data_IF_445517127151
#
_entry.id   IF_445517127151
#
_cell.length_a   1.000
_cell.length_b   1.000
_cell.length_c   1.000
_cell.angle_alpha   90.00
_cell.angle_beta   90.00
_cell.angle_gamma   90.00
#
_symmetry.space_group_name_H-M   'P 1'
#
loop_
_entity.id
_entity.type
_entity.pdbx_description
1 polymer ?
#
# COMPACT_ATOMS: atom_id res chain seq x y z
N UNK A 1 11.65 -25.33 -1.79
CA UNK A 1 11.63 -23.82 -0.53
C UNK A 1 11.47 -25.20 0.57
N UNK A 2 12.43 -24.70 1.60
CA UNK A 2 12.19 -25.30 2.84
C UNK A 2 10.86 -25.81 3.53
N UNK A 3 10.55 -26.89 3.64
CA UNK A 3 9.08 -27.07 5.14
C UNK A 3 9.01 -25.66 5.79
N UNK A 4 9.94 -24.17 6.32
CA UNK A 4 9.42 -23.23 7.21
C UNK A 4 9.19 -22.23 6.00
N UNK A 5 9.51 -22.54 4.99
CA UNK A 5 9.36 -21.35 4.00
C UNK A 5 7.93 -21.54 3.68
N UNK A 6 7.34 -22.98 3.26
CA UNK A 6 5.83 -23.21 3.33
C UNK A 6 4.87 -22.57 4.12
N UNK A 7 5.44 -22.81 5.64
CA UNK A 7 4.36 -22.92 6.57
C UNK A 7 4.65 -21.05 6.90
N UNK A 8 5.65 -20.34 6.70
CA UNK A 8 5.61 -18.90 6.46
C UNK A 8 4.91 -18.29 5.49
N UNK A 9 4.73 -18.95 4.27
CA UNK A 9 3.75 -18.55 3.41
C UNK A 9 2.34 -18.56 3.38
N UNK A 10 2.04 -19.56 4.33
CA UNK A 10 0.63 -19.64 5.17
C UNK A 10 0.35 -19.34 6.38
N UNK A 11 0.74 -18.36 6.48
CA UNK A 11 0.75 -17.42 7.98
C UNK A 11 -0.53 -16.27 7.29
N UNK A 12 -1.52 -16.55 8.27
CA UNK A 12 -2.48 -15.61 7.73
C UNK A 12 -2.17 -14.09 8.13
N UNK A 13 -2.34 -12.84 7.53
CA UNK A 13 -1.86 -12.01 7.80
C UNK A 13 -3.22 -11.18 7.74
N UNK A 14 -3.31 -10.18 9.26
CA UNK A 14 -4.41 -8.61 9.36
C UNK A 14 -3.16 -7.54 8.99
N UNK A 15 -3.55 -7.48 7.71
CA UNK A 15 -2.60 -5.94 7.55
C UNK A 15 -3.38 -4.81 8.17
N UNK A 16 -2.46 -4.04 8.06
CA UNK A 16 -3.74 -2.54 8.87
C UNK A 16 -2.64 -1.36 8.19
N UNK A 17 -2.75 -0.44 6.72
CA UNK A 17 -2.83 0.52 6.10
C UNK A 17 -2.81 1.54 7.22
N UNK A 18 -1.74 2.76 7.38
CA UNK A 18 -1.79 3.56 7.89
C UNK A 18 -1.19 4.60 6.79
N UNK A 19 -1.70 5.50 6.47
CA UNK A 19 -1.60 6.53 5.78
C UNK A 19 -1.23 7.53 6.92
N UNK A 20 0.56 7.93 6.83
CA UNK A 20 1.37 8.02 7.70
C UNK A 20 1.09 9.69 8.05
N UNK A 21 0.85 10.57 7.48
CA UNK A 21 0.75 12.14 7.80
C UNK A 21 -0.96 12.35 8.31
N UNK A 22 -1.84 11.72 8.21
CA UNK A 22 -3.13 11.54 9.17
C UNK A 22 -3.17 10.86 10.27
N UNK A 23 -2.32 9.35 10.28
CA UNK A 23 -2.41 9.26 11.31
C UNK A 23 -1.57 8.89 12.63
N UNK A 24 -0.44 9.64 12.41
CA UNK A 24 0.88 9.63 13.49
C UNK A 24 1.56 11.21 12.93
N UNK A 25 1.88 11.84 14.25
CA UNK A 25 3.28 12.65 13.32
C UNK A 25 4.63 12.44 13.21
N UNK A 26 5.38 11.26 13.76
CA UNK A 26 6.71 10.96 13.47
C UNK A 26 6.42 9.58 13.82
N UNK A 27 7.42 8.98 13.58
CA UNK A 27 8.00 7.61 14.32
C UNK A 27 8.00 7.20 15.30
N UNK A 28 8.11 8.14 16.52
CA UNK A 28 8.00 7.95 17.74
C UNK A 28 6.42 8.00 18.44
N UNK A 29 5.93 8.50 18.03
CA UNK A 29 4.23 9.06 18.33
C UNK A 29 3.75 7.61 17.65
N UNK A 30 4.36 7.06 16.61
CA UNK A 30 3.81 5.62 15.63
C UNK A 30 4.36 4.93 16.58
N UNK A 31 5.55 4.13 16.84
CA UNK A 31 6.03 3.66 18.24
C UNK A 31 4.70 3.62 19.20
N UNK A 32 4.54 4.50 19.99
CA UNK A 32 3.90 4.64 21.38
C UNK A 32 2.33 3.92 21.15
N UNK A 33 1.80 4.08 19.53
CA UNK A 33 0.56 3.32 18.73
C UNK A 33 0.65 2.01 19.25
N UNK A 34 1.32 1.06 19.09
CA UNK A 34 2.17 -0.50 18.71
C UNK A 34 0.88 -0.93 19.76
N UNK A 35 0.81 -0.96 20.72
CA UNK A 35 -0.45 -1.44 22.07
C UNK A 35 -1.57 -0.99 21.64
N UNK A 36 -2.11 -0.07 20.84
CA UNK A 36 -3.05 -0.14 19.88
C UNK A 36 -3.30 -1.46 18.80
N UNK A 37 -2.44 -1.17 18.29
CA UNK A 37 -2.33 -1.75 17.05
C UNK A 37 -2.41 -3.72 17.86
N UNK A 38 -1.99 -4.39 18.90
CA UNK A 38 -1.78 -5.62 19.39
C UNK A 38 -3.05 -5.22 20.04
N UNK A 39 -4.05 -4.45 20.59
CA UNK A 39 -5.19 -4.61 21.00
C UNK A 39 -6.28 -5.07 19.99
N UNK A 40 -6.01 -4.05 18.96
CA UNK A 40 -6.98 -4.93 17.60
C UNK A 40 -6.79 -6.19 17.22
N UNK A 41 -5.53 -6.35 17.02
CA UNK A 41 -5.16 -7.97 17.07
C UNK A 41 -4.63 -7.97 15.34
N UNK A 42 -4.15 -6.99 15.08
CA UNK A 42 -3.53 -7.22 13.66
C UNK A 42 -1.99 -7.60 13.98
N UNK A 43 -1.36 -8.12 12.66
CA UNK A 43 -0.31 -8.63 12.78
C UNK A 43 1.01 -8.21 11.98
N UNK A 44 0.37 -7.60 10.91
CA UNK A 44 1.48 -6.43 9.65
C UNK A 44 0.93 -4.83 9.72
N UNK A 45 1.92 -3.99 9.68
CA UNK A 45 1.77 -2.79 9.35
C UNK A 45 1.87 -2.17 8.18
N UNK A 46 0.85 -1.78 7.35
CA UNK A 46 1.52 -1.46 5.95
C UNK A 46 1.75 0.43 6.16
N UNK A 47 3.04 0.85 5.70
CA UNK A 47 3.01 2.39 6.16
C UNK A 47 3.19 2.73 4.61
N UNK A 48 2.03 3.95 4.12
CA UNK A 48 2.22 4.57 3.13
C UNK A 48 3.50 5.15 2.31
N UNK A 49 4.18 5.64 1.28
CA UNK A 49 5.43 5.72 1.55
C UNK A 49 5.97 6.98 2.55
N UNK A 50 7.23 6.86 3.17
CA UNK A 50 8.11 7.66 4.01
C UNK A 50 8.85 7.94 3.70
N UNK A 51 9.22 7.97 2.42
CA UNK A 51 10.37 8.87 1.78
C UNK A 51 10.55 10.43 1.64
N UNK A 52 11.09 11.34 1.53
CA UNK A 52 11.21 12.49 0.96
C UNK A 52 10.14 12.73 -0.37
N UNK A 53 9.27 13.50 -0.08
CA UNK A 53 8.26 13.62 -1.42
C UNK A 53 8.12 15.12 -1.37
N UNK A 54 7.69 15.97 -2.35
CA UNK A 54 7.24 17.16 -2.28
C UNK A 54 5.55 17.43 -2.09
N UNK A 55 5.09 16.80 -1.88
CA UNK A 55 3.87 16.19 -2.17
C UNK A 55 3.35 15.68 -0.50
N UNK A 56 1.98 15.88 -0.27
CA UNK A 56 1.69 14.98 1.02
C UNK A 56 1.41 13.73 0.71
N UNK A 57 1.17 13.50 -0.41
CA UNK A 57 0.62 11.76 -0.57
C UNK A 57 1.71 11.32 -0.40
N UNK A 58 2.51 11.41 -0.52
CA UNK A 58 3.83 10.72 -0.77
C UNK A 58 4.70 9.89 -1.98
N UNK A 59 4.05 10.10 -2.74
CA UNK A 59 4.14 8.71 -4.36
C UNK A 59 5.28 9.34 -5.21
N UNK A 60 5.80 10.21 -5.40
CA UNK A 60 6.36 11.41 -5.89
C UNK A 60 7.58 11.56 -5.15
N UNK A 61 8.68 10.73 -5.19
CA UNK A 61 9.98 10.23 -4.29
C UNK A 61 11.10 10.77 -4.45
N UNK A 62 11.40 11.85 -3.70
CA UNK A 62 12.76 12.27 -3.98
C UNK A 62 13.84 11.45 -3.83
N UNK A 63 13.83 10.75 -2.79
CA UNK A 63 14.74 9.97 -2.32
C UNK A 63 14.51 8.53 -1.49
N UNK A 64 14.78 7.22 -2.25
CA UNK A 64 14.36 6.84 -1.99
C UNK A 64 15.05 5.68 -0.67
N UNK A 65 16.47 6.59 -0.30
CA UNK A 65 17.24 5.66 0.65
C UNK A 65 17.35 7.23 2.12
N UNK A 66 16.16 7.74 2.01
CA UNK A 66 15.54 8.60 2.79
C UNK A 66 14.51 8.10 3.62
N UNK A 67 14.43 9.04 5.38
CA UNK A 67 12.67 8.97 5.80
C UNK A 67 12.57 10.66 5.61
N UNK A 68 11.71 10.99 5.17
CA UNK A 68 10.98 12.62 5.27
C UNK A 68 11.32 12.67 6.75
N UNK A 69 11.86 14.07 6.79
CA UNK A 69 12.48 14.98 7.65
C UNK A 69 10.93 15.33 8.54
N UNK A 70 10.11 15.59 8.51
CA UNK A 70 8.99 15.91 9.42
C UNK A 70 8.38 14.35 10.07
N UNK A 71 8.81 13.05 9.89
CA UNK A 71 8.59 11.70 10.26
C UNK A 71 9.77 11.38 11.23
N UNK A 72 11.25 12.03 11.39
CA UNK A 72 12.02 12.17 12.20
C UNK A 72 13.06 11.28 11.42
N UNK A 73 14.03 10.63 12.38
CA UNK A 73 15.65 10.24 11.93
C UNK A 73 15.32 8.51 11.43
N UNK A 74 16.26 7.84 10.69
CA UNK A 74 16.73 6.38 10.65
C UNK A 74 16.45 5.84 12.31
N UNK A 75 17.09 6.39 13.67
CA UNK A 75 17.16 5.65 14.69
C UNK A 75 15.80 6.24 15.53
N UNK A 76 15.20 6.79 15.11
CA UNK A 76 13.46 6.76 15.00
C UNK A 76 12.52 5.82 14.58
N UNK A 77 12.88 5.45 13.15
CA UNK A 77 12.05 4.57 12.41
C UNK A 77 12.93 3.03 12.92
N UNK A 78 13.64 2.79 13.25
CA UNK A 78 14.48 1.75 13.67
C UNK A 78 14.33 1.19 14.85
N UNK A 79 13.85 2.22 15.94
CA UNK A 79 13.24 2.11 17.11
C UNK A 79 11.65 1.76 17.17
N UNK A 80 11.13 2.29 15.76
CA UNK A 80 9.92 2.10 15.92
C UNK A 80 9.68 0.30 15.08
N UNK A 81 10.47 0.08 14.07
CA UNK A 81 10.43 -1.59 13.83
C UNK A 81 11.04 -2.37 15.25
N UNK A 82 11.51 -2.04 15.78
CA UNK A 82 12.67 -2.92 16.88
C UNK A 82 11.08 -3.57 18.04
N UNK A 83 10.18 -2.31 18.25
CA UNK A 83 9.06 -2.02 18.90
C UNK A 83 8.11 -3.03 18.33
N UNK A 84 7.63 -2.72 16.81
CA UNK A 84 6.77 -3.67 16.24
C UNK A 84 7.42 -5.12 15.90
N UNK A 85 8.77 -5.09 15.76
CA UNK A 85 9.00 -6.80 16.14
C UNK A 85 8.81 -7.44 17.21
N UNK A 86 9.27 -6.96 18.66
CA UNK A 86 9.03 -7.25 20.05
C UNK A 86 7.30 -7.36 20.31
N UNK A 87 6.34 -7.11 19.53
CA UNK A 87 4.69 -7.36 19.99
C UNK A 87 4.64 -7.79 18.42
N UNK A 88 5.42 -9.04 17.67
CA UNK A 88 5.15 -9.68 16.82
C UNK A 88 4.21 -9.11 15.84
N UNK A 89 4.69 -7.83 15.26
CA UNK A 89 3.69 -7.33 14.24
C UNK A 89 5.30 -7.07 12.99
N UNK A 90 4.33 -7.58 12.03
CA UNK A 90 5.30 -7.03 10.52
C UNK A 90 5.37 -5.63 9.83
N UNK A 91 6.40 -5.22 9.51
CA UNK A 91 6.52 -3.54 8.93
C UNK A 91 6.73 -4.09 7.24
N UNK A 92 5.62 -3.32 6.64
CA UNK A 92 5.77 -3.40 5.18
C UNK A 92 5.88 -2.33 4.45
N UNK A 93 6.28 -1.55 3.93
CA UNK A 93 7.09 -0.34 3.11
C UNK A 93 6.57 -0.20 1.90
N UNK A 94 5.69 1.17 1.58
CA UNK A 94 5.30 1.24 0.26
C UNK A 94 6.44 1.86 -0.47
N UNK A 95 6.65 0.82 -1.61
CA UNK A 95 7.51 0.96 -2.75
C UNK A 95 7.31 1.66 -4.08
N UNK A 96 7.49 2.55 -4.60
CA UNK A 96 6.96 3.19 -5.58
C UNK A 96 8.21 2.79 -6.86
N UNK A 97 8.05 2.30 -7.58
CA UNK A 97 9.49 1.67 -8.80
C UNK A 97 8.86 2.10 -9.83
N UNK A 98 8.03 2.71 -10.04
CA UNK A 98 6.82 2.89 -11.59
C UNK A 98 7.73 4.05 -12.05
N UNK A 99 7.80 5.46 -11.29
CA UNK A 99 8.12 6.43 -11.65
C UNK A 99 8.79 7.20 -10.14
N UNK A 100 9.28 8.63 -10.12
CA UNK A 100 10.19 9.29 -9.16
C UNK A 100 9.67 10.68 -9.16
N UNK A 101 9.95 11.34 -8.21
CA UNK A 101 9.79 12.92 -8.73
C UNK A 101 10.60 13.51 -9.67
N UNK A 102 9.88 14.26 -10.15
CA UNK A 102 10.90 15.21 -10.97
C UNK A 102 12.20 15.96 -10.51
N UNK A 103 12.20 16.34 -8.80
CA UNK A 103 13.07 16.31 -8.18
C UNK A 103 14.37 15.76 -8.13
N UNK A 104 13.96 14.12 -8.03
CA UNK A 104 15.03 13.46 -7.99
C UNK A 104 16.13 13.50 -9.09
N UNK A 105 17.38 12.80 -7.67
CA UNK A 105 18.97 13.35 -8.03
C UNK A 105 19.01 12.77 -9.95
N UNK A 106 18.74 11.40 -9.89
CA UNK A 106 18.51 10.62 -10.92
C UNK A 106 17.91 11.09 -11.98
N UNK A 107 16.65 11.68 -11.73
CA UNK A 107 16.09 12.52 -13.36
C UNK A 107 16.49 13.98 -13.93
N UNK A 108 17.03 14.69 -12.32
CA UNK A 108 17.70 15.97 -12.87
C UNK A 108 19.13 15.66 -14.00
N UNK A 109 20.15 14.54 -13.33
CA UNK A 109 21.00 13.65 -14.29
C UNK A 109 20.66 13.39 -15.61
N UNK A 110 19.42 12.69 -15.67
CA UNK A 110 19.01 12.73 -16.93
C UNK A 110 18.83 13.32 -17.71
N UNK A 111 18.01 14.99 -17.61
CA UNK A 111 17.73 15.75 -18.19
C UNK A 111 19.33 16.44 -18.94
N UNK A 112 20.61 15.96 -18.25
CA UNK A 112 21.67 16.23 -18.64
C UNK A 112 22.30 14.70 -19.50
N UNK A 113 21.56 14.07 -19.92
CA UNK A 113 22.27 12.85 -20.47
C UNK A 113 22.94 12.38 -20.02
N UNK A 114 23.14 11.94 -18.74
CA UNK A 114 24.01 11.45 -17.79
C UNK A 114 23.76 9.59 -17.39
N UNK A 115 22.37 9.86 -17.64
CA UNK A 115 22.06 8.01 -17.31
C UNK A 115 21.21 7.85 -18.68
N UNK A 116 20.50 6.77 -18.45
CA UNK A 116 19.10 5.82 -19.26
C UNK A 116 18.32 5.65 -18.28
N UNK A 117 17.79 6.42 -17.03
CA UNK A 117 16.48 5.47 -16.03
C UNK A 117 15.70 6.03 -16.54
N UNK A 118 15.20 6.98 -17.49
CA UNK A 118 14.43 7.65 -18.09
C UNK A 118 13.89 7.68 -19.20
N UNK A 119 12.87 8.01 -19.85
CA UNK A 119 12.75 8.06 -21.59
C UNK A 119 12.72 9.03 -21.80
N UNK A 120 12.83 9.78 -23.32
CA UNK A 120 13.35 10.98 -23.52
C UNK A 120 12.75 10.66 -25.20
N UNK A 121 12.41 11.69 -25.74
CA UNK A 121 11.91 11.82 -27.14
C UNK A 121 11.76 13.49 -27.23
N UNK A 122 12.47 13.75 -28.95
CA UNK A 122 12.82 14.99 -29.56
C UNK A 122 11.21 15.61 -29.58
N UNK A 123 10.27 14.69 -29.67
CA UNK A 123 8.78 14.70 -29.99
C UNK A 123 7.64 14.46 -29.09
N UNK A 124 6.68 14.90 -28.96
CA UNK A 124 5.84 14.51 -28.37
C UNK A 124 4.59 13.20 -29.11
N UNK A 125 4.95 12.42 -28.15
CA UNK A 125 4.56 11.01 -28.81
C UNK A 125 2.90 11.15 -28.36
N UNK A 126 2.38 11.14 -27.64
CA UNK A 126 1.10 11.62 -26.82
C UNK A 126 1.29 12.39 -25.55
N UNK A 127 0.03 12.43 -24.96
CA UNK A 127 -0.50 13.15 -23.55
C UNK A 127 0.40 12.78 -22.56
N UNK A 128 0.88 11.62 -22.66
CA UNK A 128 1.78 11.18 -21.17
C UNK A 128 3.08 11.59 -21.51
N UNK A 129 3.68 12.64 -22.62
CA UNK A 129 4.71 12.91 -22.90
C UNK A 129 4.88 14.75 -22.67
N UNK A 130 5.27 15.21 -21.74
CA UNK A 130 5.89 16.34 -21.01
C UNK A 130 7.00 16.84 -21.46
N UNK A 131 6.76 18.10 -21.84
CA UNK A 131 7.88 19.20 -22.23
C UNK A 131 9.15 19.40 -20.95
N UNK A 132 10.02 19.30 -21.07
CA UNK A 132 11.24 19.52 -20.40
C UNK A 132 11.86 20.81 -20.82
N UNK A 133 11.23 22.10 -19.88
CA UNK A 133 12.29 22.93 -20.52
C UNK A 133 13.47 23.35 -20.40
N UNK A 134 14.33 22.63 -19.91
CA UNK A 134 15.73 22.71 -19.61
C UNK A 134 16.43 22.27 -20.80
N UNK A 135 16.06 20.76 -21.14
CA UNK A 135 16.45 20.13 -22.48
C UNK A 135 16.00 20.47 -23.67
N UNK A 136 14.81 20.87 -23.63
CA UNK A 136 13.82 20.74 -24.75
C UNK A 136 13.48 19.32 -25.41
N UNK A 137 13.42 18.49 -24.38
CA UNK A 137 12.97 17.64 -25.19
C UNK A 137 11.85 17.27 -24.39
N UNK A 138 10.75 15.67 -24.68
CA UNK A 138 9.72 14.85 -23.75
C UNK A 138 10.27 14.33 -23.00
N UNK A 139 9.91 13.93 -21.83
CA UNK A 139 9.72 12.95 -21.06
C UNK A 139 8.55 12.42 -20.46
N UNK A 140 8.31 10.92 -20.72
CA UNK A 140 7.16 9.94 -20.36
C UNK A 140 6.68 10.23 -19.04
N UNK A 141 5.56 10.87 -18.30
CA UNK A 141 5.17 10.83 -17.20
C UNK A 141 3.21 10.46 -17.12
N UNK A 142 3.45 9.37 -16.87
CA UNK A 142 1.73 8.80 -17.26
C UNK A 142 0.87 9.62 -16.34
N UNK A 143 1.21 10.04 -15.22
CA UNK A 143 -0.09 10.81 -14.43
C UNK A 143 0.53 12.06 -14.20
N UNK A 144 1.49 13.28 -13.89
CA UNK A 144 1.81 13.76 -13.49
C UNK A 144 3.01 14.60 -14.15
N UNK A 145 3.19 15.34 -14.27
CA UNK A 145 4.79 16.11 -15.29
C UNK A 145 5.45 16.51 -13.98
N UNK A 146 5.37 16.21 -13.08
CA UNK A 146 6.06 15.97 -11.62
C UNK A 146 6.78 14.43 -11.19
N UNK A 147 5.87 13.44 -12.29
CA UNK A 147 6.39 11.88 -11.82
C UNK A 147 6.90 11.39 -13.20
N UNK A 148 8.07 11.68 -13.62
CA UNK A 148 8.79 10.93 -14.65
C UNK A 148 8.58 9.45 -14.41
N UNK A 149 8.58 8.28 -15.76
CA UNK A 149 8.25 7.20 -15.47
C UNK A 149 10.12 6.80 -16.20
N UNK A 150 10.48 6.07 -14.39
CA UNK A 150 11.82 4.85 -14.67
C UNK A 150 11.28 4.03 -15.79
N UNK A 151 12.55 4.20 -16.70
CA UNK A 151 12.96 2.83 -17.36
C UNK A 151 13.13 1.89 -16.33
N UNK A 152 12.17 0.93 -16.37
CA UNK A 152 13.25 -0.03 -15.45
C UNK A 152 13.93 -1.44 -16.30
N UNK A 153 14.32 -1.28 -17.65
CA UNK A 153 14.78 -2.06 -18.33
C UNK A 153 16.34 -1.43 -18.13
N UNK A 154 16.49 -0.53 -17.29
CA UNK A 154 17.53 0.43 -17.58
C UNK A 154 18.81 -0.54 -16.60
N UNK A 155 19.98 -1.45 -16.83
CA UNK A 155 20.77 -1.45 -15.92
C UNK A 155 21.51 -1.09 -14.58
N UNK A 156 20.98 0.51 -14.55
CA UNK A 156 21.41 1.37 -13.55
C UNK A 156 20.35 1.79 -12.63
N UNK A 157 18.82 1.64 -13.01
CA UNK A 157 17.83 1.35 -12.32
C UNK A 157 17.49 0.08 -11.30
N UNK A 158 18.08 -1.16 -12.85
CA UNK A 158 17.97 -2.31 -11.69
C UNK A 158 19.25 -2.25 -10.16
N UNK A 159 19.85 -1.86 -10.86
CA UNK A 159 21.46 -1.80 -9.59
C UNK A 159 21.17 -1.15 -8.63
N UNK A 160 20.08 0.41 -8.82
CA UNK A 160 19.57 0.86 -7.36
C UNK A 160 18.74 0.27 -7.12
N UNK A 161 17.52 -0.60 -7.41
CA UNK A 161 16.35 -1.56 -6.81
C UNK A 161 17.34 -2.63 -5.99
N UNK A 162 18.43 -3.04 -6.48
CA UNK A 162 19.18 -3.81 -5.50
C UNK A 162 19.65 -3.44 -4.53
N UNK A 163 20.12 -2.60 -4.37
CA UNK A 163 21.13 -1.28 -2.98
C UNK A 163 19.94 -1.42 -2.05
N UNK A 164 18.61 -0.78 -2.74
CA UNK A 164 17.42 -0.32 -2.20
C UNK A 164 16.65 -1.50 -1.43
N UNK A 165 16.32 -2.87 -2.17
CA UNK A 165 15.59 -3.73 -1.52
C UNK A 165 17.22 -4.20 -0.25
N UNK A 166 18.41 -4.51 -0.15
CA UNK A 166 18.69 -4.93 0.92
C UNK A 166 19.03 -3.86 1.64
N UNK A 167 18.94 -2.43 1.25
CA UNK A 167 19.18 -1.13 2.37
C UNK A 167 17.92 -1.38 3.31
N UNK A 168 16.83 -1.58 2.71
CA UNK A 168 15.15 -1.58 3.76
C UNK A 168 15.37 -3.13 4.17
N UNK A 169 15.58 -4.30 3.54
CA UNK A 169 15.12 -5.60 4.56
C UNK A 169 16.21 -5.68 5.34
N UNK A 170 17.89 -5.75 4.91
CA UNK A 170 18.88 -5.58 6.13
C UNK A 170 19.32 -4.70 7.15
N UNK A 171 19.48 -3.67 6.56
CA UNK A 171 20.08 -2.50 7.52
C UNK A 171 18.92 -2.05 8.10
N UNK A 172 17.75 -1.66 7.82
CA UNK A 172 16.55 -1.31 8.18
C UNK A 172 15.48 -2.63 8.50
N UNK A 173 15.56 -3.38 8.25
CA UNK A 173 15.03 -4.98 8.84
C UNK A 173 13.60 -4.88 8.79
N UNK A 174 12.82 -4.03 7.75
CA UNK A 174 11.67 -4.14 7.39
C UNK A 174 11.13 -5.58 6.94
N UNK A 175 9.61 -6.00 7.04
CA UNK A 175 9.56 -7.71 6.54
C UNK A 175 9.30 -7.77 5.35
N UNK A 176 9.17 -6.41 4.51
CA UNK A 176 8.38 -7.05 2.90
C UNK A 176 7.54 -5.42 2.69
N UNK A 177 7.27 -5.60 1.36
CA UNK A 177 7.02 -4.27 0.36
C UNK A 177 5.50 -4.66 0.15
N UNK A 178 4.99 -3.37 0.25
CA UNK A 178 3.75 -3.12 -0.84
C UNK A 178 4.14 -1.96 -1.84
N UNK A 179 3.88 -2.98 -3.26
CA UNK A 179 4.45 -2.56 -4.47
C UNK A 179 3.33 -1.89 -5.09
N UNK A 180 3.57 -0.69 -5.71
CA UNK A 180 2.82 0.71 -6.06
C UNK A 180 2.56 0.43 -7.47
N UNK A 181 1.24 0.19 -8.33
CA UNK A 181 1.09 0.37 -9.11
C UNK A 181 1.67 -0.34 -10.59
N UNK A 182 1.75 -1.43 -10.11
CA UNK A 182 3.16 -2.70 -10.03
C UNK A 182 2.23 -2.99 -12.12
N UNK A 183 1.15 -2.70 -12.55
CA UNK A 183 1.16 -2.93 -14.18
C UNK A 183 1.89 -1.58 -14.97
N UNK A 184 2.20 -0.47 -14.55
CA UNK A 184 2.73 0.25 -14.91
C UNK A 184 4.16 0.24 -14.84
N UNK A 185 4.89 -0.47 -14.41
CA UNK A 185 6.63 -0.89 -14.75
C UNK A 185 6.78 -0.80 -16.14
N UNK A 186 7.79 0.10 -16.82
CA UNK A 186 7.73 0.14 -18.35
C UNK A 186 8.53 -1.51 -18.33
N UNK A 187 8.27 -1.61 -19.90
CA UNK A 187 8.72 -2.72 -20.48
C UNK A 187 7.74 -3.86 -20.51
N UNK A 188 8.12 -4.89 -19.78
CA UNK A 188 7.49 -5.78 -19.44
C UNK A 188 7.13 -6.38 -18.22
N UNK A 189 6.01 -5.99 -17.34
CA UNK A 189 5.71 -5.62 -16.46
C UNK A 189 5.96 -7.07 -15.51
N UNK A 190 5.21 -8.25 -15.93
CA UNK A 190 5.25 -9.12 -15.09
C UNK A 190 6.95 -9.72 -15.34
N UNK A 191 7.87 -9.82 -16.24
CA UNK A 191 8.96 -9.99 -16.14
C UNK A 191 9.81 -9.09 -15.28
N UNK A 192 9.78 -7.93 -15.06
CA UNK A 192 10.00 -7.18 -14.41
C UNK A 192 9.90 -7.31 -12.39
N UNK A 193 8.41 -7.94 -12.37
CA UNK A 193 8.24 -8.04 -11.02
C UNK A 193 8.60 -9.19 -10.57
N UNK A 194 8.62 -10.26 -11.74
CA UNK A 194 9.53 -12.03 -11.54
C UNK A 194 10.94 -11.39 -11.17
N UNK A 195 11.26 -10.74 -11.98
CA UNK A 195 12.57 -10.09 -11.77
C UNK A 195 13.46 -9.56 -10.33
N UNK A 196 12.16 -8.96 -9.56
CA UNK A 196 12.28 -7.99 -8.57
C UNK A 196 11.89 -8.72 -7.22
N UNK A 197 10.85 -9.92 -7.23
CA UNK A 197 10.62 -10.35 -6.23
C UNK A 197 11.72 -11.88 -6.03
N UNK A 198 12.76 -12.33 -7.79
CA UNK A 198 13.56 -12.97 -7.07
C UNK A 198 15.07 -12.85 -6.44
N UNK A 199 15.06 -11.20 -6.65
CA UNK A 199 15.91 -10.19 -6.13
C UNK A 199 15.33 -10.18 -4.35
N UNK A 200 14.38 -10.23 -4.40
CA UNK A 200 14.05 -9.91 -2.86
C UNK A 200 14.00 -11.55 -2.11
N UNK A 201 13.84 -12.21 -2.85
CA UNK A 201 13.49 -13.52 -1.83
C UNK A 201 14.93 -14.17 -2.14
N UNK A 202 16.05 -13.87 -2.45
CA UNK A 202 17.15 -13.82 -2.46
C UNK A 202 17.78 -13.39 -0.99
N UNK A 203 17.46 -12.48 -0.69
CA UNK A 203 18.09 -11.74 0.79
C UNK A 203 16.97 -12.24 1.69
N UNK A 204 15.96 -12.34 1.78
CA UNK A 204 14.96 -12.46 2.57
C UNK A 204 13.71 -13.15 2.35
N UNK A 205 13.91 -14.38 2.46
CA UNK A 205 13.29 -15.71 1.82
C UNK A 205 11.73 -15.52 1.99
N UNK A 206 11.44 -15.26 3.62
CA UNK A 206 10.09 -15.17 3.88
C UNK A 206 9.54 -13.61 3.84
N UNK A 207 10.56 -12.50 2.97
CA UNK A 207 9.72 -10.82 2.64
C UNK A 207 8.21 -11.69 2.34
N UNK A 208 7.48 -10.87 2.92
CA UNK A 208 6.25 -10.16 2.00
C UNK A 208 6.18 -9.51 1.01
N UNK A 209 5.68 -9.61 0.41
CA UNK A 209 5.42 -8.68 -1.20
C UNK A 209 4.12 -8.59 -1.56
N UNK A 210 3.38 -7.82 -1.66
CA UNK A 210 1.64 -7.72 -2.11
C UNK A 210 2.05 -6.14 -3.01
N UNK A 211 1.21 -6.35 -4.42
CA UNK A 211 1.31 -5.74 -5.50
C UNK A 211 -0.31 -4.63 -5.53
N UNK A 212 0.10 -3.83 -5.65
CA UNK A 212 -1.37 -3.10 -5.94
C UNK A 212 -1.27 -3.52 -7.79
N UNK A 213 -2.83 -3.82 -8.42
CA UNK A 213 -3.07 -3.79 -9.54
C UNK A 213 -4.40 -3.60 -9.05
N UNK A 214 -4.74 -2.39 -9.78
CA UNK A 214 -6.01 -2.04 -9.86
C UNK A 214 -7.10 -2.81 -11.53
N UNK A 215 -6.90 -3.99 -11.36
CA UNK A 215 -7.42 -4.16 -12.79
C UNK A 215 -8.67 -5.35 -12.24
N UNK A 216 -8.89 -6.39 -13.47
CA UNK A 216 -10.00 -7.53 -12.74
C UNK A 216 -9.30 -8.27 -12.48
N UNK A 217 -9.86 -9.26 -11.63
CA UNK A 217 -9.08 -10.49 -10.95
C UNK A 217 -7.87 -11.41 -11.48
N UNK A 218 -8.59 -11.77 -13.03
CA UNK A 218 -7.91 -12.49 -13.57
C UNK A 218 -6.35 -11.85 -14.18
N UNK A 219 -6.31 -10.63 -14.40
CA UNK A 219 -5.33 -9.95 -14.59
C UNK A 219 -4.16 -9.75 -13.25
N UNK A 220 -5.04 -9.53 -12.44
CA UNK A 220 -4.53 -9.73 -10.76
C UNK A 220 -3.70 -10.35 -10.38
N UNK A 221 -4.36 -11.42 -10.39
CA UNK A 221 -3.92 -13.36 -10.32
C UNK A 221 -3.25 -13.36 -10.82
N UNK A 222 -2.75 -13.26 -12.36
CA UNK A 222 -1.74 -13.31 -13.06
C UNK A 222 -0.56 -13.08 -12.76
N UNK A 223 -0.21 -11.56 -12.36
CA UNK A 223 1.06 -11.10 -11.36
C UNK A 223 0.58 -11.87 -10.37
N UNK A 224 0.27 -12.58 -9.46
CA UNK A 224 0.13 -13.30 -8.13
C UNK A 224 0.68 -14.75 -8.44
N UNK A 225 0.49 -15.42 -9.41
CA UNK A 225 1.18 -16.93 -9.93
C UNK A 225 2.15 -16.29 -10.67
N UNK A 226 2.26 -15.62 -11.16
CA UNK A 226 3.65 -15.22 -12.24
C UNK A 226 5.14 -15.39 -11.20
N UNK A 227 4.77 -14.16 -10.33
CA UNK A 227 5.48 -13.60 -9.51
C UNK A 227 5.69 -14.28 -8.08
N UNK A 228 4.73 -14.45 -7.55
CA UNK A 228 4.83 -15.16 -6.46
C UNK A 228 4.37 -14.14 -5.66
N UNK A 229 4.25 -13.11 -5.25
CA UNK A 229 4.02 -12.27 -4.94
C UNK A 229 2.47 -11.82 -4.39
N UNK A 230 1.55 -11.42 -4.22
CA UNK A 230 0.16 -11.62 -3.01
C UNK A 230 -0.18 -10.15 -4.25
N UNK A 231 -1.70 -9.89 -4.61
CA UNK A 231 -2.18 -8.69 -5.67
C UNK A 231 -3.83 -8.31 -4.09
N UNK A 232 -3.45 -7.14 -3.72
CA UNK A 232 -5.01 -6.19 -3.69
C UNK A 232 -6.14 -6.50 -4.64
N UNK A 233 -7.63 -7.47 -4.52
CA UNK A 233 -8.17 -7.55 -5.07
C UNK A 233 -9.11 -6.34 -5.47
N UNK A 234 -8.78 -5.68 -5.91
CA UNK A 234 -10.45 -4.30 -6.13
C UNK A 234 -11.30 -4.63 -6.89
N UNK A 235 -11.37 -6.03 -7.93
CA UNK A 235 -12.66 -6.46 -8.04
C UNK A 235 -13.58 -6.94 -6.63
N UNK A 236 -13.24 -7.49 -6.01
CA UNK A 236 -13.55 -8.31 -4.95
C UNK A 236 -13.84 -7.41 -3.86
N UNK A 237 -13.44 -5.96 -3.90
CA UNK A 237 -14.01 -4.85 -3.07
C UNK A 237 -15.43 -4.62 -3.39
N UNK A 238 -14.93 -4.04 -4.68
CA UNK A 238 -16.67 -3.71 -5.60
C UNK A 238 -17.26 -4.73 -5.45
N UNK A 239 -17.05 -6.13 -5.78
CA UNK A 239 -18.48 -6.72 -5.47
C UNK A 239 -19.12 -6.96 -3.78
N UNK A 240 -18.15 -6.69 -2.76
CA UNK A 240 -18.85 -6.83 -1.48
C UNK A 240 -19.40 -5.87 -1.48
N UNK A 241 -18.88 -4.64 -1.67
CA UNK A 241 -19.73 -3.16 -1.32
C UNK A 241 -21.08 -3.18 -2.30
N UNK A 242 -20.95 -3.23 -3.86
CA UNK A 242 -22.35 -4.52 -4.18
C UNK A 242 -23.36 -4.83 -3.88
N UNK A 243 -22.82 -6.01 -3.23
CA UNK A 243 -23.89 -6.87 -2.58
C UNK A 243 -24.72 -6.35 -1.10
N UNK A 244 -23.85 -5.69 -0.52
CA UNK A 244 -24.59 -4.82 0.83
C UNK A 244 -25.24 -3.58 0.35
N UNK A 245 -24.30 -3.24 -0.39
CA UNK A 245 -25.36 -1.68 -0.88
C UNK A 245 -26.26 -1.77 -1.71
N UNK A 246 -26.15 -2.58 -2.59
CA UNK A 246 -27.45 -2.61 -3.63
C UNK A 246 -27.71 -3.81 -3.83
N UNK A 247 -27.89 -4.64 -2.56
CA UNK A 247 -28.77 -6.16 -2.76
C UNK A 247 -28.39 -7.13 -4.00
N UNK A 248 -27.02 -7.12 -4.74
CA UNK A 248 -26.93 -7.72 -5.85
C UNK A 248 -26.29 -9.09 -6.01
N UNK A 249 -27.06 -9.86 -6.89
CA UNK A 249 -27.35 -11.30 -6.95
C UNK A 249 -25.56 -11.41 -7.71
N UNK A 250 -24.59 -10.87 -7.73
CA UNK A 250 -23.25 -11.50 -7.80
C UNK A 250 -22.76 -12.22 -6.56
N UNK A 251 -22.26 -13.67 -7.06
CA UNK A 251 -21.51 -14.40 -6.10
C UNK A 251 -20.54 -14.12 -5.86
N UNK A 252 -20.04 -13.59 -4.69
CA UNK A 252 -18.72 -13.54 -3.96
C UNK A 252 -17.74 -14.72 -4.56
N UNK A 253 -16.38 -14.91 -5.11
CA UNK A 253 -15.74 -15.27 -5.15
C UNK A 253 -15.18 -15.74 -4.15
N UNK A 254 -15.03 -17.42 -3.69
CA UNK A 254 -14.34 -18.25 -2.39
C UNK A 254 -12.92 -18.16 -2.96
N UNK A 255 -12.82 -18.91 -3.93
CA UNK A 255 -12.01 -19.44 -4.57
C UNK A 255 -10.13 -18.61 -5.35
N UNK A 256 -10.68 -17.74 -4.55
CA UNK A 256 -9.66 -16.47 -4.74
C UNK A 256 -8.32 -16.56 -3.55
N UNK A 257 -7.07 -17.26 -4.73
CA UNK A 257 -6.10 -17.37 -3.69
C UNK A 257 -4.66 -16.40 -3.75
N UNK A 258 -4.02 -16.60 -3.12
CA UNK A 258 -2.48 -15.52 -3.67
C UNK A 258 -2.77 -13.91 -3.52
N UNK A 259 -4.52 -13.38 -3.10
CA UNK A 259 -5.16 -11.89 -2.89
C UNK A 259 -5.05 -11.58 -1.55
N UNK A 260 -5.06 -10.33 -1.48
CA UNK A 260 -5.41 -9.27 -0.18
C UNK A 260 -7.21 -9.06 -0.31
N UNK A 261 -7.60 -9.34 0.43
CA UNK A 261 -8.88 -9.03 0.40
C UNK A 261 -9.65 -7.83 1.72
N UNK A 262 -9.84 -6.53 0.82
CA UNK A 262 -9.88 -5.44 1.66
C UNK A 262 -11.74 -4.43 1.48
N UNK A 263 -11.81 -3.35 1.76
CA UNK A 263 -12.94 -2.94 1.59
C UNK A 263 -12.98 -1.38 1.07
N UNK A 264 -11.50 -0.61 1.88
CA UNK A 264 -11.19 0.69 1.22
C UNK A 264 -9.86 0.68 1.49
N UNK A 265 -9.23 1.75 0.70
CA UNK A 265 -7.98 2.34 0.80
C UNK A 265 -7.90 3.67 0.97
N UNK A 266 -6.24 4.56 0.62
CA UNK A 266 -6.32 5.39 0.58
C UNK A 266 -6.41 6.41 -0.73
N UNK A 267 -6.85 5.94 -1.20
CA UNK A 267 -7.31 6.18 -3.18
C UNK A 267 -8.81 6.19 -3.21
N UNK A 268 -9.74 5.27 -2.30
CA UNK A 268 -10.89 4.77 -2.71
C UNK A 268 -12.06 5.59 -1.19
N UNK A 269 -13.03 5.43 -1.52
CA UNK A 269 -14.28 5.99 -0.81
C UNK A 269 -14.46 5.15 0.32
N UNK A 270 -13.94 5.86 1.50
CA UNK A 270 -14.39 5.16 2.71
C UNK A 270 -15.85 4.32 2.77
N UNK A 271 -15.39 3.63 3.78
CA UNK A 271 -16.51 2.34 3.67
C UNK A 271 -18.18 3.08 4.37
N UNK A 272 -17.66 3.85 5.40
CA UNK A 272 -18.51 4.40 6.08
C UNK A 272 -19.30 5.55 5.22
N UNK A 273 -18.84 5.84 4.31
CA UNK A 273 -19.64 7.16 3.87
C UNK A 273 -20.60 6.22 2.75
N UNK A 274 -19.77 5.26 1.68
CA UNK A 274 -20.37 4.42 0.97
C UNK A 274 -21.87 3.72 1.62
N UNK A 275 -21.74 3.49 2.68
CA UNK A 275 -22.64 2.92 4.11
C UNK A 275 -23.93 4.08 4.38
N UNK A 276 -23.41 5.28 4.23
CA UNK A 276 -24.12 6.49 4.43
C UNK A 276 -24.56 6.29 5.95
N UNK A 277 -23.26 5.80 6.87
CA UNK A 277 -22.83 5.63 8.53
C UNK A 277 -23.21 4.76 9.33
N UNK A 278 -24.62 4.00 8.13
CA UNK A 278 -25.13 2.52 8.50
C UNK A 278 -24.22 1.61 9.32
N UNK A 279 -24.19 2.07 10.75
CA UNK A 279 -23.67 0.75 11.42
C UNK A 279 -23.75 -0.60 11.02
N UNK A 280 -25.02 -1.17 10.39
CA UNK A 280 -25.38 -2.37 10.33
C UNK A 280 -24.64 -2.63 9.53
N UNK A 281 -24.98 -1.75 8.05
CA UNK A 281 -23.89 -2.18 6.82
C UNK A 281 -22.50 -1.88 7.10
N UNK A 282 -21.95 -1.63 8.01
CA UNK A 282 -20.68 -1.64 7.91
C UNK A 282 -20.22 -2.82 8.64
N UNK A 283 -20.90 -3.02 9.35
CA UNK A 283 -20.95 -4.55 9.99
C UNK A 283 -20.75 -5.66 9.55
N UNK A 284 -22.00 -5.87 8.18
CA UNK A 284 -22.02 -6.56 7.62
C UNK A 284 -21.17 -6.74 6.42
N UNK A 285 -20.59 -5.48 6.42
CA UNK A 285 -19.30 -5.26 5.11
C UNK A 285 -18.19 -6.11 5.39
N UNK A 286 -18.03 -6.13 6.68
CA UNK A 286 -16.73 -6.47 7.94
C UNK A 286 -16.94 -7.57 7.69
N UNK A 287 -18.47 -8.54 7.75
CA UNK A 287 -18.22 -9.73 8.11
C UNK A 287 -18.39 -9.95 6.92
N UNK A 288 -18.68 -9.88 6.17
CA UNK A 288 -18.31 -10.47 4.63
C UNK A 288 -16.75 -10.64 4.10
N UNK A 289 -16.18 -9.53 4.33
CA UNK A 289 -15.02 -9.77 4.14
C UNK A 289 -13.77 -10.26 4.93
N UNK A 290 -14.59 -10.93 6.27
CA UNK A 290 -13.58 -11.64 6.94
C UNK A 290 -14.22 -13.43 6.80
N UNK A 291 -15.07 -13.32 5.99
CA UNK A 291 -15.39 -14.51 5.46
C UNK A 291 -14.22 -15.50 4.26
N UNK A 292 -13.92 -14.69 3.76
CA UNK A 292 -12.14 -15.16 2.65
C UNK A 292 -11.20 -16.02 3.88
N UNK A 293 -11.87 -17.27 4.18
CA UNK A 293 -10.65 -17.84 5.39
C UNK A 293 -8.88 -17.90 4.65
N UNK A 294 -9.04 -18.06 3.68
CA UNK A 294 -7.93 -18.40 3.21
C UNK A 294 -6.36 -17.46 2.54
N UNK A 295 -7.18 -16.28 2.56
CA UNK A 295 -6.72 -14.76 2.01
C UNK A 295 -6.22 -14.13 3.35
N UNK A 296 -4.64 -13.06 2.99
CA UNK A 296 -4.60 -12.15 4.32
C UNK A 296 -5.60 -10.98 4.06
N UNK A 297 -6.16 -9.74 5.27
CA UNK A 297 -7.43 -9.14 4.99
C UNK A 297 -6.17 -7.77 5.60
N UNK A 298 -6.54 -6.88 4.89
CA UNK A 298 -6.40 -5.31 5.10
C UNK A 298 -7.44 -4.69 5.38
N UNK A 299 -7.15 -4.22 6.38
CA UNK A 299 -7.88 -2.92 7.12
C UNK A 299 -7.13 -1.79 7.06
N UNK A 300 -7.89 -0.35 6.08
CA UNK A 300 -7.51 0.88 6.35
C UNK A 300 -7.42 1.57 8.13
N UNK A 301 -6.63 2.31 7.96
CA UNK A 301 -6.81 2.55 9.41
C UNK A 301 -8.04 4.01 9.30
N UNK A 302 -9.24 3.78 10.34
CA UNK A 302 -10.35 4.37 10.19
C UNK A 302 -11.51 3.86 10.39
N UNK A 303 -11.44 2.80 9.44
CA UNK A 303 -12.38 1.64 9.28
C UNK A 303 -12.89 0.71 10.16
N UNK A 304 -12.06 0.70 11.20
CA UNK A 304 -12.11 -0.03 12.34
C UNK A 304 -12.75 0.76 13.19
N UNK A 305 -13.13 1.75 13.11
CA UNK A 305 -14.06 3.15 13.85
C UNK A 305 -15.53 3.47 13.54
N UNK A 306 -15.16 3.34 11.39
CA UNK A 306 -16.42 3.53 10.87
C UNK A 306 -16.13 5.27 10.48
N UNK A 307 -14.87 5.68 10.53
CA UNK A 307 -14.26 7.01 10.35
C UNK A 307 -14.72 7.09 8.88
N UNK A 308 -15.29 8.74 8.54
CA UNK A 308 -15.40 9.17 7.21
C UNK A 308 -15.96 10.65 7.50
N UNK A 309 -16.09 11.36 6.47
CA UNK A 309 -16.59 12.73 6.49
C UNK A 309 -17.90 13.28 6.24
N UNK A 310 -18.84 13.25 7.02
CA UNK A 310 -20.70 13.57 6.24
C UNK A 310 -20.43 14.41 5.26
N UNK A 311 -21.19 14.67 4.16
CA UNK A 311 -21.21 15.60 3.81
C UNK A 311 -20.13 15.75 2.75
N UNK A 312 -19.23 15.25 2.64
CA UNK A 312 -17.75 15.26 1.91
C UNK A 312 -17.80 14.86 0.62
N UNK A 313 -18.72 14.03 -0.09
CA UNK A 313 -19.01 13.51 -0.93
C UNK A 313 -19.05 14.62 -2.02
N UNK A 314 -17.85 15.26 -2.58
CA UNK A 314 -17.23 16.07 -3.84
C UNK A 314 -16.89 15.02 -4.53
N UNK A 315 -17.24 14.37 -5.72
CA UNK A 315 -16.51 13.98 -6.51
C UNK A 315 -16.13 14.81 -7.35
N UNK A 316 -14.66 14.94 -6.28
CA UNK A 316 -13.81 16.05 -7.48
C UNK A 316 -12.50 15.23 -7.88
N UNK A 317 -13.05 15.27 -9.58
CA UNK A 317 -12.88 14.32 -10.76
C UNK A 317 -11.04 14.25 -10.75
N UNK A 318 -10.70 13.14 -10.05
CA UNK A 318 -9.21 13.11 -10.28
C UNK A 318 -8.50 13.28 -8.49
N UNK A 319 -9.20 13.72 -7.71
CA UNK A 319 -8.77 14.31 -6.42
C UNK A 319 -9.89 13.95 -5.63
N UNK A 320 -10.63 12.52 -5.19
CA UNK A 320 -11.15 12.40 -4.16
C UNK A 320 -10.16 11.99 -2.73
N UNK A 321 -9.26 12.03 -2.91
CA UNK A 321 -7.97 11.37 -1.99
C UNK A 321 -8.15 12.01 -0.36
N UNK A 322 -8.49 13.83 -0.41
CA UNK A 322 -8.74 14.33 0.90
C UNK A 322 -9.68 13.52 1.98
N UNK A 323 -10.85 13.19 1.49
CA UNK A 323 -12.01 12.61 2.48
C UNK A 323 -11.63 11.26 2.67
N UNK A 324 -10.91 10.53 1.68
CA UNK A 324 -10.37 9.87 2.55
C UNK A 324 -9.02 9.45 3.52
N UNK A 325 -8.27 10.51 3.47
CA UNK A 325 -7.01 10.73 3.71
C UNK A 325 -7.09 11.82 5.25
N UNK A 326 -8.39 11.83 6.00
CA UNK A 326 -8.98 12.56 7.43
C UNK A 326 -7.79 12.47 8.25
N UNK A 327 -7.32 13.29 9.41
CA UNK A 327 -6.85 12.77 10.86
C UNK A 327 -7.59 11.65 11.41
N UNK A 328 -6.58 10.58 11.88
CA UNK A 328 -7.10 9.87 12.66
C UNK A 328 -7.93 10.41 13.71
N UNK A 329 -9.15 9.43 14.18
CA UNK A 329 -10.27 10.42 15.31
C UNK A 329 -9.72 9.45 17.00
N UNK A 330 -8.67 9.70 17.46
CA UNK A 330 -8.43 8.98 18.49
C UNK A 330 -9.37 8.93 19.77
N UNK A 331 -10.37 10.17 19.54
CA UNK A 331 -11.21 10.42 20.97
C UNK A 331 -12.27 9.51 20.65
N UNK A 332 -13.00 9.26 19.17
CA UNK A 332 -13.66 8.24 18.53
C UNK A 332 -13.05 6.61 18.64
N UNK A 333 -12.11 6.90 18.87
CA UNK A 333 -11.54 5.39 19.43
C UNK A 333 -11.37 4.76 20.81
N UNK A 334 -11.33 6.00 21.62
CA UNK A 334 -11.22 6.04 22.82
C UNK A 334 -13.21 5.53 23.48
N UNK A 335 -13.93 6.49 22.74
CA UNK A 335 -15.60 6.48 23.06
C UNK A 335 -15.52 4.96 22.72
N UNK A 336 -15.50 4.56 21.55
CA UNK A 336 -15.80 3.09 20.78
C UNK A 336 -15.43 1.95 21.84
N UNK A 337 -13.92 1.70 22.80
CA UNK A 337 -13.28 1.03 23.59
C UNK A 337 -14.52 0.85 24.41
N UNK A 338 -14.95 1.57 24.55
CA UNK A 338 -15.83 1.30 25.97
C UNK A 338 -17.25 0.72 25.64
N UNK A 339 -17.48 0.71 24.30
CA UNK A 339 -19.10 0.33 23.93
C UNK A 339 -18.83 -0.72 22.90
N UNK A 340 -19.31 -2.09 24.12
CA UNK A 340 -19.26 -3.51 23.51
C UNK A 340 -20.17 -3.74 22.33
N UNK A 341 -20.78 -2.80 21.74
CA UNK A 341 -21.67 -2.71 20.31
C UNK A 341 -20.90 -1.77 19.25
N UNK A 342 -20.09 -1.96 19.54
CA UNK A 342 -19.11 -0.36 18.85
C UNK A 342 -18.49 -0.99 17.40
N UNK A 343 -18.24 -0.74 16.19
CA UNK A 343 -17.51 -0.98 15.19
C UNK A 343 -16.51 -1.73 15.31
N UNK A 344 -15.70 -0.91 16.49
CA UNK A 344 -14.24 -1.50 16.78
C UNK A 344 -14.09 -2.69 17.63
N UNK A 345 -15.18 -2.76 18.73
CA UNK A 345 -15.58 -4.18 19.35
C UNK A 345 -16.04 -4.82 18.15
N UNK A 346 -16.53 -4.61 17.49
CA UNK A 346 -17.15 -5.60 16.34
C UNK A 346 -15.77 -6.41 15.58
N UNK A 347 -14.94 -5.65 15.05
CA UNK A 347 -13.81 -5.80 14.70
C UNK A 347 -13.14 -6.80 14.95
N UNK A 348 -12.67 -6.25 16.07
CA UNK A 348 -11.46 -6.71 17.31
C UNK A 348 -12.18 -8.29 16.98
N UNK A 349 -13.21 -8.55 17.35
CA UNK A 349 -14.29 -9.99 17.58
C UNK A 349 -13.69 -10.66 16.01
N UNK A 350 -14.20 -9.96 15.31
CA UNK A 350 -14.08 -10.90 13.55
C UNK A 350 -12.35 -11.53 13.35
N UNK A 351 -11.93 -10.62 13.69
CA UNK A 351 -10.09 -10.23 13.60
C UNK A 351 -9.65 -11.55 14.73
N UNK A 352 -10.31 -11.80 16.17
CA UNK A 352 -10.01 -13.24 16.66
C UNK A 352 -10.48 -14.36 16.16
N UNK A 353 -12.01 -13.95 15.67
CA UNK A 353 -12.60 -15.54 15.39
C UNK A 353 -11.75 -16.03 13.93
N UNK A 354 -11.18 -15.05 13.19
CA UNK A 354 -10.46 -15.14 12.11
C UNK A 354 -8.87 -15.73 12.25
N UNK A 355 -8.86 -15.59 13.17
CA UNK A 355 -7.62 -16.21 13.58
C UNK A 355 -6.85 -17.44 14.03
N UNK A 356 -8.27 -17.80 14.80
CA UNK A 356 -8.74 -18.82 15.36
C UNK A 356 -8.86 -20.32 14.94
N UNK A 357 -9.08 -19.98 13.53
CA UNK A 357 -9.70 -21.18 12.43
C UNK A 357 -8.76 -21.33 10.81
#
# INVERSE_FOLDING_TARGET
MSKEAIIIQNKKRIIYEIYFPAFCRDFQDLANKIPYFVELGVTTLWLTPIFPSPTEHGYDIINHFDIKKEYGSFRDFDNFIEKAHENELEVLLDLVLCHTSSEHLMFKESIQGKNDCYFWSNHKLDDAWKICNENKQYYLAKWYYTMPQLNNQSAQVRTLIKVLIKFWLVEHKVDGFRLDAIKYASGDPIEFWKWFCKEVYKIKPNAYLVGECWEEFEISNKYAIETGMKTFNFEQAGWMKNKILHNSRYEVRNDINNAVIFLDNHDMTRISVDCNFNVDKIKNLLKLMFTFNHNDICIYYGTEIGMGVPNGYVHCGGHGDFHSRTKMNWYEVERQRRDPNSIFNYIKKLIHEYKSK
#
